data_IF_272283749808
#
_entry.id   IF_272283749808
#
_cell.length_a   1.000
_cell.length_b   1.000
_cell.length_c   1.000
_cell.angle_alpha   90.00
_cell.angle_beta   90.00
_cell.angle_gamma   90.00
#
_symmetry.space_group_name_H-M   'P 1'
#
loop_
_entity.id
_entity.type
_entity.pdbx_description
1 polymer ?
#
# COMPACT_ATOMS: atom_id res chain seq x y z
N UNK A 1 12.82 16.20 -20.77
CA UNK A 1 11.70 17.04 -19.84
C UNK A 1 12.91 15.66 -18.59
N UNK A 2 12.68 17.34 -17.24
CA UNK A 2 12.77 15.85 -16.37
C UNK A 2 11.75 15.45 -15.80
N UNK A 3 11.97 14.14 -15.80
CA UNK A 3 11.00 13.57 -15.31
C UNK A 3 11.34 12.87 -14.11
N UNK A 4 10.42 14.37 -13.43
CA UNK A 4 10.41 13.77 -11.63
C UNK A 4 10.14 12.80 -10.91
N UNK A 5 10.86 12.35 -10.78
CA UNK A 5 10.42 11.26 -9.71
C UNK A 5 9.72 10.95 -7.99
N UNK A 6 8.85 11.85 -8.51
CA UNK A 6 8.46 12.72 -6.95
C UNK A 6 7.29 11.60 -6.90
N UNK A 7 6.16 10.75 -7.32
CA UNK A 7 5.55 9.57 -6.99
C UNK A 7 6.31 8.56 -6.79
N UNK A 8 7.36 7.92 -7.21
CA UNK A 8 8.49 6.76 -6.93
C UNK A 8 8.99 6.93 -5.66
N UNK A 9 9.40 8.09 -5.59
CA UNK A 9 10.12 8.48 -3.91
C UNK A 9 9.76 8.55 -2.99
N UNK A 10 8.40 9.33 -3.24
CA UNK A 10 7.07 9.05 -2.05
C UNK A 10 6.80 7.65 -1.79
N UNK A 11 6.70 6.90 -2.74
CA UNK A 11 6.44 4.88 -2.49
C UNK A 11 7.51 4.98 -1.87
N UNK A 12 8.38 5.05 -1.80
CA UNK A 12 10.42 4.44 -1.74
C UNK A 12 9.66 4.96 -0.06
N UNK A 13 9.32 6.28 0.24
CA UNK A 13 9.59 6.80 1.63
C UNK A 13 8.14 5.70 2.44
N UNK A 14 7.07 5.97 1.47
CA UNK A 14 5.76 5.15 1.85
C UNK A 14 6.46 3.15 2.70
N UNK A 15 6.83 3.03 1.95
CA UNK A 15 7.74 1.60 2.28
C UNK A 15 8.42 1.78 3.30
N UNK A 16 9.63 2.49 3.38
CA UNK A 16 10.51 2.60 4.30
C UNK A 16 9.96 2.68 5.82
N UNK A 17 8.73 3.37 5.76
CA UNK A 17 8.20 3.79 6.75
C UNK A 17 7.62 3.03 7.93
N UNK A 18 7.09 1.78 7.01
CA UNK A 18 6.71 0.24 7.94
C UNK A 18 7.75 0.36 9.21
N UNK A 19 9.10 0.66 8.98
CA UNK A 19 10.17 0.10 9.82
C UNK A 19 10.39 1.21 10.93
N UNK A 20 9.78 2.70 10.87
CA UNK A 20 9.78 3.47 11.76
C UNK A 20 9.54 3.14 13.19
N UNK A 21 10.74 3.23 13.65
CA UNK A 21 10.29 3.13 15.63
C UNK A 21 9.42 3.25 16.48
N UNK A 22 8.61 2.94 17.26
CA UNK A 22 8.08 3.37 18.19
C UNK A 22 8.24 4.62 18.67
N UNK A 23 7.38 5.28 18.51
CA UNK A 23 7.53 6.70 19.52
C UNK A 23 7.41 6.58 20.68
N UNK A 24 8.22 5.96 21.84
CA UNK A 24 7.81 6.55 23.23
C UNK A 24 8.31 7.58 23.80
N UNK A 25 7.42 8.38 24.37
CA UNK A 25 7.64 9.67 25.51
C UNK A 25 8.96 9.27 26.03
N UNK A 26 9.82 10.31 25.79
CA UNK A 26 10.90 10.46 26.55
C UNK A 26 10.78 10.56 27.73
N UNK A 27 10.90 9.65 29.04
CA UNK A 27 10.84 10.17 30.28
C UNK A 27 11.78 10.63 30.62
N UNK A 28 11.82 12.40 30.66
CA UNK A 28 12.68 13.35 31.31
C UNK A 28 12.25 14.71 30.54
N UNK A 29 11.80 14.64 29.10
CA UNK A 29 11.20 15.72 28.66
C UNK A 29 11.12 17.09 29.26
N UNK A 30 12.25 17.95 30.22
CA UNK A 30 11.51 18.57 30.64
C UNK A 30 10.53 19.84 30.16
N UNK A 31 9.67 20.42 31.10
CA UNK A 31 8.86 21.10 30.72
C UNK A 31 9.27 22.56 30.17
N UNK A 32 9.92 22.79 29.00
CA UNK A 32 10.15 23.66 28.47
C UNK A 32 8.90 24.28 27.66
N UNK A 33 8.37 25.32 28.00
CA UNK A 33 7.17 25.89 27.94
C UNK A 33 7.82 26.22 26.04
N UNK A 34 7.31 25.79 25.25
CA UNK A 34 6.01 26.13 23.64
C UNK A 34 5.48 24.96 23.25
N UNK A 35 4.69 25.55 23.18
CA UNK A 35 2.78 24.60 22.83
C UNK A 35 3.23 23.93 20.91
N UNK A 36 4.10 22.88 21.66
CA UNK A 36 4.80 21.92 20.64
C UNK A 36 3.40 20.69 20.70
N UNK A 37 2.84 20.66 19.47
CA UNK A 37 2.01 19.14 19.38
C UNK A 37 2.41 18.13 19.71
N UNK A 38 2.10 17.36 20.26
CA UNK A 38 2.37 16.05 20.73
C UNK A 38 3.11 15.19 19.94
N UNK A 39 4.18 14.51 20.08
CA UNK A 39 5.09 13.85 18.92
C UNK A 39 3.97 13.02 18.61
N UNK A 40 2.66 11.87 18.94
CA UNK A 40 2.26 11.09 18.41
C UNK A 40 1.43 12.13 17.21
N UNK A 41 0.78 13.11 17.79
CA UNK A 41 -0.12 14.09 17.00
C UNK A 41 0.84 14.41 15.55
N UNK A 42 1.66 14.87 15.87
CA UNK A 42 2.95 15.13 14.85
C UNK A 42 2.85 13.92 13.81
N UNK A 43 3.30 12.67 14.37
CA UNK A 43 3.29 11.65 13.08
C UNK A 43 1.74 11.21 12.78
N UNK A 44 0.82 11.75 13.41
CA UNK A 44 -0.56 11.52 12.73
C UNK A 44 -0.70 12.62 11.68
N UNK A 45 -0.11 13.53 11.75
CA UNK A 45 -0.49 15.02 10.58
C UNK A 45 0.65 14.49 9.60
N UNK A 46 1.63 14.27 9.92
CA UNK A 46 2.71 13.43 8.61
C UNK A 46 2.16 12.58 7.94
N UNK A 47 1.20 11.37 8.37
CA UNK A 47 0.71 10.43 7.78
C UNK A 47 -0.57 11.03 6.92
N UNK A 48 -1.12 11.73 8.07
CA UNK A 48 -2.15 12.80 6.80
C UNK A 48 -1.63 13.22 5.80
N UNK A 49 -1.06 14.05 6.16
CA UNK A 49 -0.33 14.64 4.68
C UNK A 49 0.12 13.89 3.56
N UNK A 50 0.68 13.32 4.20
CA UNK A 50 1.70 12.47 2.95
C UNK A 50 0.65 11.71 2.52
N UNK A 51 -0.04 10.98 2.94
CA UNK A 51 -1.45 10.16 2.53
C UNK A 51 -2.04 10.86 1.37
N UNK A 52 -2.72 12.16 2.02
CA UNK A 52 -3.26 13.05 0.85
C UNK A 52 -2.54 13.42 -0.16
N UNK A 53 -1.15 13.75 -0.40
CA UNK A 53 -0.32 13.95 -1.66
C UNK A 53 -0.28 12.90 -2.33
N UNK A 54 0.26 11.77 -1.63
CA UNK A 54 0.11 10.74 -2.83
C UNK A 54 -0.87 10.15 -3.43
N UNK A 55 -2.47 9.94 -2.58
CA UNK A 55 -3.77 10.13 -3.48
C UNK A 55 -4.19 11.21 -4.47
N UNK A 56 -3.75 12.42 -3.85
CA UNK A 56 -4.41 13.57 -4.83
C UNK A 56 -2.92 13.23 -6.36
N UNK A 57 -1.58 13.05 -6.32
CA UNK A 57 -0.78 12.53 -7.24
C UNK A 57 -1.37 11.75 -8.07
N UNK A 58 -1.80 10.26 -7.16
CA UNK A 58 -2.02 8.94 -8.12
C UNK A 58 -3.47 9.28 -8.67
N UNK A 59 -4.50 10.11 -8.05
CA UNK A 59 -5.88 10.64 -9.01
C UNK A 59 -5.36 10.68 -10.79
N UNK A 60 -4.78 10.67 -10.74
CA UNK A 60 -4.03 10.59 -12.50
C UNK A 60 -3.40 9.52 -12.70
N UNK A 61 -3.46 9.26 -14.02
CA UNK A 61 -2.77 8.29 -15.42
C UNK A 61 -1.34 8.58 -15.44
N UNK A 62 -1.19 9.31 -15.18
CA UNK A 62 0.54 9.69 -15.04
C UNK A 62 1.62 9.15 -14.41
N UNK A 63 0.62 9.50 -12.97
CA UNK A 63 1.92 8.94 -11.55
C UNK A 63 1.61 7.96 -11.60
N UNK A 64 0.80 6.65 -12.42
CA UNK A 64 0.81 5.69 -12.05
C UNK A 64 1.60 5.00 -13.28
N UNK A 65 1.71 5.23 -14.82
CA UNK A 65 2.75 5.16 -15.44
C UNK A 65 4.24 5.38 -15.00
N UNK A 66 4.60 6.66 -14.19
CA UNK A 66 5.70 6.91 -13.95
C UNK A 66 6.22 5.85 -12.89
N UNK A 67 5.56 4.94 -11.89
CA UNK A 67 5.65 4.20 -10.81
C UNK A 67 6.15 2.63 -11.63
N UNK A 68 5.11 2.46 -12.26
CA UNK A 68 5.59 1.60 -13.56
C UNK A 68 6.56 1.50 -14.21
N UNK A 69 7.33 2.79 -14.93
CA UNK A 69 8.42 2.76 -15.54
C UNK A 69 9.63 2.61 -14.67
N UNK A 70 9.65 3.24 -13.25
CA UNK A 70 10.56 3.49 -12.26
C UNK A 70 10.69 1.98 -11.69
N UNK A 71 9.73 0.84 -11.83
CA UNK A 71 9.56 -0.51 -11.41
C UNK A 71 9.46 -0.01 -9.74
N UNK A 72 8.83 0.78 -9.22
CA UNK A 72 8.56 1.33 -8.02
C UNK A 72 6.70 1.01 -7.58
N UNK A 73 5.98 0.43 -8.66
CA UNK A 73 4.69 0.05 -8.51
C UNK A 73 4.39 -1.10 -7.20
N UNK A 74 5.06 -1.62 -7.51
CA UNK A 74 4.93 -2.67 -6.85
C UNK A 74 5.55 -3.13 -5.25
N UNK A 75 6.18 -1.91 -4.58
CA UNK A 75 6.04 -1.37 -3.65
C UNK A 75 4.94 -1.40 -3.06
N UNK A 76 3.96 -0.46 -3.26
CA UNK A 76 2.38 -0.50 -3.28
C UNK A 76 1.70 -1.48 -3.06
N UNK A 77 2.00 -2.69 -4.10
CA UNK A 77 1.16 -4.18 -3.89
C UNK A 77 2.19 -5.13 -2.59
N UNK A 78 3.01 -4.88 -2.56
CA UNK A 78 3.81 -5.38 -1.10
C UNK A 78 3.29 -4.61 0.07
N UNK A 79 3.24 -3.38 0.30
CA UNK A 79 2.97 -2.57 1.33
C UNK A 79 1.70 -2.73 1.53
N UNK A 80 0.56 -3.30 1.00
CA UNK A 80 -0.95 -3.25 1.42
C UNK A 80 -0.79 -4.87 1.74
N UNK A 81 -0.06 -5.62 2.01
CA UNK A 81 0.27 -7.27 2.35
C UNK A 81 1.26 -7.29 3.03
N UNK A 82 2.13 -6.96 2.92
CA UNK A 82 3.33 -6.90 4.35
C UNK A 82 3.41 -6.61 5.84
N UNK A 83 3.96 -7.16 6.43
CA UNK A 83 3.69 -7.44 8.03
C UNK A 83 4.53 -6.05 7.94
N UNK A 84 4.26 -5.53 8.99
CA UNK A 84 4.79 -4.30 10.01
C UNK A 84 3.98 -4.16 11.63
N UNK A 85 4.85 -3.10 11.94
CA UNK A 85 4.61 -3.60 13.68
C UNK A 85 3.08 -2.61 13.88
N UNK A 86 2.31 -2.98 14.77
CA UNK A 86 0.94 -2.15 15.01
C UNK A 86 1.13 -0.68 14.72
N UNK A 87 2.06 0.12 15.57
CA UNK A 87 2.38 1.51 15.55
C UNK A 87 2.33 2.33 14.16
N UNK A 88 2.76 1.08 13.13
CA UNK A 88 3.12 1.23 11.25
C UNK A 88 1.77 1.10 10.47
N UNK A 89 0.64 0.52 11.21
CA UNK A 89 -0.61 0.04 10.35
C UNK A 89 -0.77 1.30 9.70
N UNK A 90 -1.22 2.25 10.60
CA UNK A 90 -1.66 3.68 9.63
C UNK A 90 -0.95 3.86 8.50
N UNK A 91 0.86 3.50 8.23
CA UNK A 91 1.11 3.50 6.74
C UNK A 91 0.35 2.60 6.11
N UNK A 92 0.11 1.36 6.37
CA UNK A 92 -0.05 0.24 5.63
C UNK A 92 -1.39 0.65 5.08
N UNK A 93 -2.13 1.32 5.93
CA UNK A 93 -3.48 1.85 5.60
C UNK A 93 -3.61 2.96 4.53
N UNK A 94 -2.79 3.97 4.46
CA UNK A 94 -2.22 4.92 3.84
C UNK A 94 -1.78 3.93 2.03
N UNK A 95 -0.89 3.22 2.32
CA UNK A 95 -0.47 2.27 0.95
C UNK A 95 -2.15 1.72 0.39
N UNK A 96 -2.67 1.10 0.79
CA UNK A 96 -4.40 1.01 0.38
C UNK A 96 -4.64 1.98 -0.71
N UNK A 97 -4.96 2.90 0.57
CA UNK A 97 -6.03 4.37 -0.38
C UNK A 97 -5.19 4.14 -1.84
N UNK A 98 -3.97 4.95 -1.29
CA UNK A 98 -3.11 5.21 -2.67
C UNK A 98 -3.38 4.01 -4.07
N UNK A 99 -3.24 2.49 -3.58
CA UNK A 99 -3.33 1.85 -4.20
C UNK A 99 -4.84 1.57 -5.12
N UNK A 100 -5.68 2.33 -3.90
CA UNK A 100 -7.18 2.23 -4.26
C UNK A 100 -7.53 3.11 -5.14
N UNK A 101 -6.76 4.17 -5.01
CA UNK A 101 -6.97 5.84 -5.89
C UNK A 101 -6.22 5.05 -7.49
N UNK A 102 -5.28 4.78 -7.86
CA UNK A 102 -4.72 3.91 -8.24
C UNK A 102 -6.23 3.18 -9.38
N UNK A 103 -6.25 2.00 -8.68
CA UNK A 103 -7.26 1.30 -9.36
C UNK A 103 -8.16 2.01 -10.17
N UNK A 104 -8.83 2.79 -9.61
CA UNK A 104 -10.19 3.97 -10.08
C UNK A 104 -9.48 5.19 -11.21
N UNK A 105 -8.44 5.13 -11.04
CA UNK A 105 -8.07 6.78 -11.71
C UNK A 105 -6.86 6.32 -13.05
N UNK A 106 -5.62 5.24 -12.37
CA UNK A 106 -4.10 5.01 -13.10
C UNK A 106 -4.17 3.76 -13.53
N UNK A 107 -4.96 2.78 -14.09
CA UNK A 107 -4.81 1.78 -14.63
C UNK A 107 -4.75 2.37 -16.56
N UNK A 108 -4.01 2.25 -16.82
CA UNK A 108 -3.51 2.03 -17.84
C UNK A 108 -3.15 0.89 -18.60
N UNK A 109 -3.59 0.71 -19.76
CA UNK A 109 -2.41 -0.74 -20.72
C UNK A 109 -1.49 -0.85 -20.06
N UNK A 110 -0.52 -0.18 -19.95
CA UNK A 110 1.14 0.18 -19.21
C UNK A 110 1.18 -0.57 -17.96
N UNK A 111 0.28 -0.18 -16.83
CA UNK A 111 0.18 -0.34 -15.88
C UNK A 111 -0.10 -1.63 -15.49
N UNK A 112 -1.11 -1.71 -16.55
CA UNK A 112 -1.51 -3.32 -16.19
C UNK A 112 -0.94 -4.48 -16.50
N UNK A 113 -0.06 -4.31 -17.49
CA UNK A 113 0.98 -5.22 -18.51
C UNK A 113 2.41 -5.16 -17.07
N UNK A 114 2.22 -4.07 -16.63
CA UNK A 114 3.31 -4.14 -15.56
C UNK A 114 3.40 -4.57 -14.14
N UNK A 115 2.00 -4.52 -13.93
CA UNK A 115 1.53 -5.02 -12.53
C UNK A 115 1.72 -6.88 -12.93
N UNK A 116 0.61 -7.11 -13.77
CA UNK A 116 1.12 -8.85 -14.60
C UNK A 116 2.65 -8.89 -15.03
N UNK A 117 3.15 -8.44 -15.59
CA UNK A 117 5.04 -8.76 -16.02
C UNK A 117 5.55 -8.86 -14.34
N UNK A 118 5.34 -8.48 -13.09
CA UNK A 118 5.53 -8.33 -11.74
C UNK A 118 4.71 -9.45 -11.22
N UNK A 119 3.82 -9.98 -11.41
CA UNK A 119 3.17 -10.69 -10.40
C UNK A 119 2.88 -10.35 -9.10
N UNK A 120 2.25 -8.76 -8.82
CA UNK A 120 2.37 -8.34 -8.20
C UNK A 120 1.51 -9.02 -7.45
N UNK A 121 -0.05 -9.61 -7.81
CA UNK A 121 -0.98 -10.25 -7.25
C UNK A 121 -0.40 -11.34 -6.54
N UNK A 122 0.48 -12.37 -6.88
CA UNK A 122 1.11 -13.41 -6.70
C UNK A 122 1.97 -12.63 -5.30
N UNK A 123 3.06 -12.00 -5.00
CA UNK A 123 2.98 -11.42 -4.04
C UNK A 123 2.64 -10.96 -2.89
N UNK A 124 1.12 -10.69 -3.05
CA UNK A 124 0.10 -10.12 -2.60
C UNK A 124 -0.13 -11.53 -1.40
N UNK A 125 -0.77 -12.40 -2.48
CA UNK A 125 -1.12 -13.53 -1.84
C UNK A 125 0.20 -14.34 -0.96
N UNK A 126 1.11 -14.17 -1.49
CA UNK A 126 2.38 -15.13 -1.22
C UNK A 126 2.20 -14.53 0.53
N UNK A 127 2.47 -12.88 0.51
CA UNK A 127 2.76 -12.34 1.61
C UNK A 127 1.30 -12.37 2.81
N UNK A 128 0.32 -12.79 2.59
CA UNK A 128 -0.67 -13.17 3.21
C UNK A 128 -0.32 -14.57 4.02
N UNK A 129 0.22 -15.50 3.25
CA UNK A 129 -0.28 -16.64 3.14
C UNK A 129 1.11 -17.08 4.01
N UNK A 130 2.29 -16.68 4.03
CA UNK A 130 3.69 -16.83 4.63
C UNK A 130 4.20 -16.42 5.82
N UNK A 131 2.98 -15.38 6.28
CA UNK A 131 3.66 -15.10 7.62
C UNK A 131 2.72 -15.38 8.56
N UNK A 132 3.74 -16.00 9.63
CA UNK A 132 2.98 -16.47 10.75
C UNK A 132 2.66 -15.37 12.08
N UNK A 133 3.37 -14.33 11.67
CA UNK A 133 3.03 -12.96 12.54
C UNK A 133 1.79 -12.17 12.44
N UNK A 134 1.39 -12.93 11.06
CA UNK A 134 -0.38 -12.36 10.64
C UNK A 134 -1.46 -12.82 11.91
N UNK A 135 -2.39 -11.80 12.18
CA UNK A 135 -3.84 -12.35 12.74
C UNK A 135 -4.52 -12.43 11.91
N UNK A 136 -5.53 -13.39 11.52
CA UNK A 136 -6.74 -13.33 10.98
C UNK A 136 -7.43 -12.46 10.31
N UNK A 137 -8.15 -11.38 11.36
CA UNK A 137 -7.94 -9.96 10.71
C UNK A 137 -7.30 -9.25 10.12
N UNK A 138 -6.06 -9.38 10.74
CA UNK A 138 -5.06 -8.31 9.34
C UNK A 138 -5.12 -9.07 7.89
N UNK A 139 -5.26 -10.59 8.04
CA UNK A 139 -5.46 -10.89 6.28
C UNK A 139 -6.44 -10.74 6.33
N UNK A 140 -7.76 -10.39 6.61
CA UNK A 140 -9.08 -10.14 5.60
C UNK A 140 -9.07 -8.56 5.30
N UNK A 141 -8.39 -8.16 6.18
CA UNK A 141 -8.53 -6.36 6.12
C UNK A 141 -7.11 -6.75 5.22
N UNK A 142 -6.04 -7.41 4.97
CA UNK A 142 -5.18 -6.80 3.89
C UNK A 142 -6.14 -7.49 2.38
N UNK A 143 -6.74 -8.67 2.37
CA UNK A 143 -7.63 -9.17 1.14
C UNK A 143 -8.92 -8.30 0.84
N UNK A 144 -9.41 -7.83 1.67
CA UNK A 144 -10.05 -6.39 1.98
C UNK A 144 -9.65 -5.34 0.59
N UNK A 145 -8.78 -5.08 0.81
CA UNK A 145 -7.77 -4.18 0.42
C UNK A 145 -7.13 -3.94 -1.51
N UNK A 146 -7.04 -5.70 -1.37
CA UNK A 146 -6.73 -6.28 -2.83
C UNK A 146 -8.26 -6.30 -3.27
N UNK A 147 -9.23 -7.16 -2.80
CA UNK A 147 -10.47 -7.41 -3.49
C UNK A 147 -10.79 -6.07 -4.05
N UNK A 148 -10.99 -5.16 -3.85
CA UNK A 148 -11.26 -3.51 -3.52
C UNK A 148 -11.01 -2.98 -4.79
N UNK A 149 -9.62 -3.63 -5.11
CA UNK A 149 -8.46 -3.59 -6.10
C UNK A 149 -8.78 -4.19 -7.56
N UNK A 150 -9.20 -4.93 -7.22
CA UNK A 150 -9.37 -6.21 -8.52
C UNK A 150 -10.78 -6.02 -8.91
N UNK A 151 -11.90 -5.88 -7.85
CA UNK A 151 -13.26 -5.46 -8.05
C UNK A 151 -12.79 -3.84 -9.57
N UNK A 152 -12.20 -3.10 -8.82
CA UNK A 152 -12.48 -1.65 -9.89
C UNK A 152 -11.68 -1.77 -10.91
N UNK A 153 -10.25 -3.19 -11.17
CA UNK A 153 -9.68 -3.00 -12.35
C UNK A 153 -10.30 -4.20 -13.11
N UNK A 154 -11.75 -4.79 -12.54
CA UNK A 154 -12.42 -5.69 -13.71
C UNK A 154 -13.43 -4.88 -14.95
N UNK A 155 -13.41 -3.71 -14.45
CA UNK A 155 -13.82 -2.38 -15.04
C UNK A 155 -13.10 -2.18 -16.29
N UNK A 156 -11.87 -2.05 -16.48
CA UNK A 156 -10.75 -2.07 -17.19
C UNK A 156 -10.17 -3.05 -17.98
N UNK A 157 -9.83 -4.28 -17.31
CA UNK A 157 -9.62 -5.46 -18.26
C UNK A 157 -9.78 -6.42 -17.07
N UNK A 158 -9.32 -7.92 -18.09
CA UNK A 158 -9.78 -8.91 -17.26
C UNK A 158 -8.07 -9.54 -16.87
N UNK A 159 -7.24 -9.47 -17.54
CA UNK A 159 -5.64 -9.73 -17.19
C UNK A 159 -5.54 -9.78 -15.65
N UNK A 160 -5.79 -9.16 -15.10
CA UNK A 160 -5.87 -9.33 -13.51
C UNK A 160 -6.63 -10.03 -12.55
N UNK A 161 -8.02 -10.23 -13.19
CA UNK A 161 -8.23 -11.28 -12.83
C UNK A 161 -7.76 -12.45 -12.93
N UNK A 162 -7.67 -12.84 -13.92
CA UNK A 162 -6.75 -14.20 -14.28
C UNK A 162 -5.60 -14.28 -13.92
N UNK A 163 -4.65 -13.39 -13.70
CA UNK A 163 -3.30 -13.58 -12.53
C UNK A 163 -3.92 -14.00 -11.59
N UNK A 164 -5.00 -13.36 -10.34
CA UNK A 164 -5.50 -13.83 -9.62
C UNK A 164 -5.75 -15.47 -9.36
N UNK A 165 -6.39 -15.51 -10.66
CA UNK A 165 -6.38 -17.02 -10.49
C UNK A 165 -5.69 -17.86 -10.69
N UNK A 166 -4.30 -17.43 -11.48
CA UNK A 166 -3.33 -18.12 -12.09
C UNK A 166 -2.39 -18.41 -10.45
N UNK A 167 -2.72 -17.36 -9.83
CA UNK A 167 -1.35 -17.10 -8.42
C UNK A 167 -2.58 -17.76 -7.59
N UNK A 168 -3.35 -18.61 -8.11
CA UNK A 168 -4.31 -19.53 -6.36
C UNK A 168 -5.38 -18.41 -5.23
N UNK A 169 -5.51 -17.33 -6.09
CA UNK A 169 -5.84 -16.20 -5.30
C UNK A 169 -7.44 -16.83 -4.70
N UNK A 170 -8.17 -17.71 -5.56
CA UNK A 170 -9.41 -18.19 -5.27
C UNK A 170 -9.52 -19.28 -4.16
N UNK A 171 -8.55 -19.99 -4.73
CA UNK A 171 -8.00 -21.13 -3.09
C UNK A 171 -7.57 -20.58 -1.90
N UNK A 172 -6.89 -19.00 -2.21
CA UNK A 172 -6.64 -18.71 -0.98
C UNK A 172 -7.62 -18.01 -0.50
N UNK A 173 -8.27 -17.58 -0.83
CA UNK A 173 -10.07 -17.25 -0.33
C UNK A 173 -11.02 -18.11 -0.04
N UNK A 174 -11.15 -19.25 -0.75
CA UNK A 174 -12.14 -20.49 0.32
C UNK A 174 -11.61 -20.60 1.50
N UNK A 175 -10.15 -20.84 1.86
CA UNK A 175 -9.39 -20.99 2.80
C UNK A 175 -9.52 -20.38 3.69
N UNK A 176 -9.34 -18.83 3.58
CA UNK A 176 -9.51 -17.90 4.34
C UNK A 176 -11.08 -17.59 5.11
N UNK A 177 -12.12 -18.31 4.65
CA UNK A 177 -13.65 -18.50 4.61
C UNK A 177 -13.92 -19.37 5.06
N UNK A 178 -12.75 -20.25 4.83
CA UNK A 178 -13.42 -22.14 6.00
C UNK A 178 -12.93 -21.77 7.48
N UNK A 179 -11.68 -20.88 7.84
CA UNK A 179 -11.01 -20.45 8.94
C UNK A 179 -11.99 -20.26 9.78
#
# INVERSE_FOLDING_TARGET
>A
MTTMSVPSTLVKCLYLFFDLPHMAEAPGASQTQTSELPQADRRALLQKVFAQILVKLCSFVSPAEELAQKDDLQLLFSAITSWCPPHNLPWRKSAGQVLTTISRHGLSVNVIKYIHEKECLATCIQNMQQSDDLSPLEIVEMFAGLSCFLKDSSDVSQTLLDDFRMCQGYTFLCDLMLR
#
